data_IF_790391518263
#
_entry.id   IF_790391518263
#
_cell.length_a   1.000
_cell.length_b   1.000
_cell.length_c   1.000
_cell.angle_alpha   90.00
_cell.angle_beta   90.00
_cell.angle_gamma   90.00
#
_symmetry.space_group_name_H-M   'P 1'
#
loop_
_entity.id
_entity.type
_entity.pdbx_description
1 polymer ?
#
# COMPACT_ATOMS: atom_id res chain seq x y z
N UNK A 1 -6.85 -8.27 -34.52
CA UNK A 1 -6.06 -8.63 -33.04
C UNK A 1 -6.68 -7.57 -32.46
N UNK A 2 -7.25 -8.52 -31.14
CA UNK A 2 -8.11 -7.87 -30.02
C UNK A 2 -7.23 -7.04 -29.67
N UNK A 3 -7.64 -5.78 -29.12
CA UNK A 3 -7.23 -4.97 -28.53
C UNK A 3 -6.95 -5.10 -26.96
N UNK A 4 -5.44 -5.08 -26.75
CA UNK A 4 -4.89 -5.51 -25.13
C UNK A 4 -5.35 -4.55 -24.55
N UNK A 5 -6.71 -3.62 -24.17
CA UNK A 5 -6.94 -2.98 -23.76
C UNK A 5 -6.38 -2.76 -22.02
N UNK A 6 -5.79 -3.61 -21.52
CA UNK A 6 -5.72 -3.77 -20.17
C UNK A 6 -4.26 -3.08 -19.65
N UNK A 7 -3.35 -3.16 -21.51
CA UNK A 7 -1.62 -2.81 -21.45
C UNK A 7 -1.80 -1.21 -22.21
N UNK A 8 -3.06 -0.48 -21.68
CA UNK A 8 -3.18 1.08 -22.37
C UNK A 8 -2.80 1.77 -21.64
N UNK A 9 -2.44 2.51 -21.75
CA UNK A 9 -1.91 3.85 -20.42
C UNK A 9 -3.58 4.62 -20.57
N UNK A 10 -3.84 5.15 -18.87
CA UNK A 10 -4.89 5.84 -18.88
C UNK A 10 -4.53 6.83 -17.91
N UNK A 11 -5.15 7.84 -17.93
CA UNK A 11 -5.13 9.01 -16.75
C UNK A 11 -5.91 8.85 -15.85
N UNK A 12 -5.48 8.77 -14.48
CA UNK A 12 -6.36 8.87 -13.43
C UNK A 12 -6.18 9.94 -12.27
N UNK A 13 -6.97 10.90 -11.85
CA UNK A 13 -6.97 12.11 -12.01
C UNK A 13 -5.48 13.03 -12.48
N UNK A 14 -4.54 13.32 -11.99
CA UNK A 14 -3.46 14.25 -11.81
C UNK A 14 -2.02 12.85 -12.46
N UNK A 15 -2.36 11.78 -12.28
CA UNK A 15 -1.62 10.52 -12.64
C UNK A 15 -1.86 9.29 -14.65
N UNK A 16 -0.76 9.92 -14.93
CA UNK A 16 -0.48 8.82 -16.17
C UNK A 16 -0.06 7.70 -15.71
N UNK A 17 -1.14 6.42 -15.94
CA UNK A 17 -0.56 5.20 -15.56
C UNK A 17 -0.46 4.32 -16.91
N UNK A 18 0.78 3.73 -17.31
CA UNK A 18 1.38 3.09 -17.85
C UNK A 18 0.46 1.82 -18.52
N UNK A 19 -0.25 1.39 -17.72
CA UNK A 19 -1.36 0.19 -17.91
C UNK A 19 -2.73 0.42 -17.23
N UNK A 20 -3.79 -0.49 -17.48
CA UNK A 20 -5.03 -0.59 -16.79
C UNK A 20 -5.10 -1.49 -15.30
N UNK A 21 -4.07 -1.95 -14.83
CA UNK A 21 -3.99 -2.95 -14.16
C UNK A 21 -3.36 -2.72 -12.80
N UNK A 22 -4.43 -2.71 -12.08
CA UNK A 22 -4.05 -2.45 -10.41
C UNK A 22 -3.85 -3.65 -9.50
N UNK A 23 -2.99 -3.30 -9.08
CA UNK A 23 -2.51 -4.31 -7.34
C UNK A 23 -3.78 -3.93 -6.42
N UNK A 24 -4.62 -4.91 -6.33
CA UNK A 24 -5.92 -4.44 -5.29
C UNK A 24 -5.03 -4.59 -3.74
N UNK A 25 -5.63 -3.91 -2.81
CA UNK A 25 -5.15 -3.72 -1.97
C UNK A 25 -4.99 -5.32 -0.74
N UNK A 26 -4.06 -5.79 -0.22
CA UNK A 26 -3.99 -7.35 0.45
C UNK A 26 -3.57 -6.90 1.61
N UNK A 27 -4.17 -7.33 2.61
CA UNK A 27 -3.81 -7.25 4.27
C UNK A 27 -2.26 -8.05 4.18
N UNK A 28 -1.15 -8.33 4.22
CA UNK A 28 -0.33 -9.30 4.70
C UNK A 28 0.33 -9.22 6.19
N UNK A 29 -0.13 -8.42 7.18
CA UNK A 29 0.45 -8.70 8.19
C UNK A 29 1.81 -8.67 8.79
N UNK A 30 2.36 -7.84 7.97
CA UNK A 30 4.10 -7.66 7.88
C UNK A 30 4.81 -7.42 8.35
N UNK A 31 3.97 -5.44 9.19
CA UNK A 31 4.60 -4.67 9.80
C UNK A 31 5.23 -5.13 11.50
N UNK A 32 5.92 -4.62 11.40
CA UNK A 32 7.00 -4.15 12.82
C UNK A 32 5.85 -4.65 13.97
N UNK A 33 5.83 -4.89 15.23
CA UNK A 33 5.10 -4.83 16.32
C UNK A 33 4.25 -3.85 16.81
N UNK A 34 5.13 -2.39 16.43
CA UNK A 34 4.31 -1.07 16.69
C UNK A 34 3.73 -0.90 15.22
N UNK A 35 3.30 -1.06 13.85
CA UNK A 35 3.10 -0.95 13.43
C UNK A 35 3.68 -0.34 12.30
N UNK A 36 5.27 -0.17 12.23
CA UNK A 36 6.15 0.36 11.59
C UNK A 36 5.94 -0.48 10.10
N UNK A 37 5.83 -0.20 8.91
CA UNK A 37 6.19 -0.93 7.45
C UNK A 37 7.99 -1.37 7.53
N UNK A 38 7.78 -3.12 7.06
CA UNK A 38 9.10 -3.32 7.70
C UNK A 38 10.03 -3.87 6.03
N UNK A 39 10.94 -3.88 6.00
CA UNK A 39 12.23 -3.93 5.11
C UNK A 39 11.43 -5.19 3.66
N UNK A 40 11.27 -6.02 4.48
CA UNK A 40 10.29 -6.84 3.57
C UNK A 40 8.97 -6.57 3.03
N UNK A 41 8.43 -5.62 3.60
CA UNK A 41 7.07 -5.05 2.79
C UNK A 41 7.45 -4.17 1.66
N UNK A 42 8.90 -3.04 2.10
CA UNK A 42 9.14 -2.42 1.23
C UNK A 42 9.40 -2.96 -0.83
N UNK A 43 10.44 -4.05 -0.34
CA UNK A 43 10.95 -4.79 -1.37
C UNK A 43 9.39 -5.95 -1.67
N UNK A 44 8.39 -5.82 -1.03
CA UNK A 44 7.17 -6.67 -1.76
C UNK A 44 6.50 -5.96 -2.65
N UNK A 45 6.61 -4.24 -2.49
CA UNK A 45 5.95 -3.61 -2.81
C UNK A 45 6.47 -3.37 -4.56
N UNK A 46 7.96 -2.76 -4.09
CA UNK A 46 8.73 -2.77 -4.95
C UNK A 46 8.75 -3.64 -6.44
N UNK A 47 8.89 -4.88 -5.84
CA UNK A 47 8.81 -5.96 -6.84
C UNK A 47 7.25 -6.04 -7.59
N UNK A 48 6.16 -5.24 -7.40
CA UNK A 48 5.21 -5.42 -8.06
C UNK A 48 4.86 -3.95 -8.84
N UNK A 49 5.87 -2.85 -9.14
CA UNK A 49 5.99 -1.87 -9.31
C UNK A 49 6.00 -1.45 -10.79
N UNK A 50 5.30 -2.80 -11.62
CA UNK A 50 5.03 -2.84 -12.95
C UNK A 50 3.56 -2.37 -13.19
N UNK A 51 2.72 -2.32 -12.00
CA UNK A 51 1.08 -2.59 -11.95
C UNK A 51 0.99 -0.67 -12.40
N UNK A 52 -0.03 -0.32 -12.71
CA UNK A 52 -0.37 0.98 -13.43
C UNK A 52 -0.63 1.58 -12.10
N UNK A 53 -1.10 0.85 -11.08
CA UNK A 53 -1.19 1.64 -9.69
C UNK A 53 -1.21 0.58 -8.59
N UNK A 54 -0.49 0.31 -7.56
CA UNK A 54 -0.30 0.00 -6.30
C UNK A 54 -1.44 0.67 -5.38
N UNK A 55 -2.25 -0.47 -4.67
CA UNK A 55 -3.05 0.21 -3.63
C UNK A 55 -2.50 -0.62 -2.34
N UNK A 56 -1.79 0.29 -1.16
CA UNK A 56 -1.09 -0.91 0.13
C UNK A 56 -2.11 -1.49 0.46
N UNK A 57 -1.78 -2.41 1.56
CA UNK A 57 -2.92 -2.88 2.07
C UNK A 57 -3.43 -1.95 3.44
N UNK A 58 -4.44 -2.88 4.01
CA UNK A 58 -5.58 -1.78 4.88
C UNK A 58 -4.41 -0.70 6.02
N UNK A 59 -4.64 0.13 6.13
CA UNK A 59 -3.02 0.88 7.13
C UNK A 59 -4.48 1.59 7.86
N UNK A 60 -3.99 1.20 9.37
CA UNK A 60 -4.40 2.08 10.48
C UNK A 60 -4.73 3.58 10.53
N UNK A 61 -5.58 4.23 10.74
CA UNK A 61 -5.53 5.83 11.19
C UNK A 61 -5.22 6.32 12.54
N UNK A 62 -5.72 5.31 13.46
CA UNK A 62 -5.23 5.61 14.88
C UNK A 62 -5.11 4.30 15.42
N UNK A 63 -5.01 4.39 16.76
CA UNK A 63 -4.78 3.00 17.70
C UNK A 63 -6.34 2.00 17.90
N UNK A 64 -7.33 3.06 17.58
CA UNK A 64 -8.58 2.45 17.77
C UNK A 64 -8.98 1.98 16.68
N UNK A 65 -8.09 2.10 15.46
CA UNK A 65 -8.20 1.54 14.05
C UNK A 65 -7.88 0.20 13.88
N UNK A 66 -6.91 -0.68 14.96
CA UNK A 66 -6.35 -1.96 14.60
C UNK A 66 -7.65 -2.85 14.86
N UNK A 67 -7.42 -4.01 13.62
CA UNK A 67 -8.44 -5.14 13.67
C UNK A 67 -7.50 -6.32 13.46
N UNK A 68 -6.16 -6.08 13.44
CA UNK A 68 -5.33 -7.30 13.05
C UNK A 68 -3.32 -6.98 13.73
N UNK A 69 -2.97 -7.98 14.34
CA UNK A 69 -1.91 -8.08 14.83
C UNK A 69 -0.65 -8.07 13.58
N UNK A 70 -0.02 -6.62 13.62
CA UNK A 70 1.38 -6.79 12.36
C UNK A 70 0.33 -6.15 11.23
N UNK A 71 -0.83 -5.56 11.13
CA UNK A 71 -1.24 -4.62 10.48
C UNK A 71 -0.37 -3.09 10.51
N UNK A 72 0.39 -2.58 8.93
CA UNK A 72 0.71 -1.36 9.52
C UNK A 72 -0.18 0.29 9.95
N UNK A 73 0.44 0.90 10.95
CA UNK A 73 -0.37 2.32 10.71
C UNK A 73 0.28 3.30 9.65
N UNK A 74 -0.35 4.70 9.68
CA UNK A 74 -0.09 5.95 10.06
C UNK A 74 -0.33 6.92 10.30
N UNK A 75 -0.09 6.57 11.25
CA UNK A 75 -0.65 7.52 12.73
C UNK A 75 0.84 8.09 13.61
N UNK A 76 1.70 7.56 13.39
CA UNK A 76 3.03 8.18 13.97
C UNK A 76 3.65 8.44 13.12
N UNK A 77 4.92 9.31 13.99
CA UNK A 77 5.82 9.48 12.54
C UNK A 77 6.77 8.50 12.72
N UNK A 78 7.05 7.30 13.28
CA UNK A 78 7.85 6.19 12.90
C UNK A 78 7.10 5.23 11.56
N UNK A 79 6.12 5.57 11.28
CA UNK A 79 5.17 4.63 10.78
C UNK A 79 5.46 5.17 9.33
N UNK A 80 5.31 7.35 9.48
CA UNK A 80 5.46 7.98 8.19
C UNK A 80 6.85 7.47 8.06
N UNK A 81 7.71 7.32 8.16
CA UNK A 81 9.38 7.28 7.72
C UNK A 81 9.64 5.37 7.87
N UNK A 82 8.62 5.07 7.53
CA UNK A 82 8.40 3.39 7.63
C UNK A 82 8.08 3.06 5.73
N UNK A 83 6.83 3.77 5.82
CA UNK A 83 6.06 4.41 4.56
C UNK A 83 6.86 5.24 3.38
N UNK A 84 7.94 6.08 3.78
CA UNK A 84 8.70 6.55 2.70
C UNK A 84 9.63 5.42 2.40
N UNK A 85 9.72 4.83 3.10
CA UNK A 85 10.86 3.53 2.86
C UNK A 85 10.29 2.74 1.52
N UNK A 86 9.04 2.55 2.15
CA UNK A 86 8.21 1.78 0.83
C UNK A 86 7.82 2.59 -0.72
N UNK A 87 7.25 3.90 -0.32
CA UNK A 87 7.32 5.02 -1.52
C UNK A 87 8.37 4.76 -2.50
N UNK A 88 9.60 5.24 -1.59
CA UNK A 88 10.95 5.15 -2.10
C UNK A 88 10.89 4.36 -3.39
N UNK A 89 10.90 2.69 -2.86
CA UNK A 89 11.20 1.89 -3.48
C UNK A 89 10.29 1.66 -4.66
N UNK A 90 9.48 1.95 -4.35
CA UNK A 90 8.21 1.49 -5.54
C UNK A 90 8.03 2.70 -6.78
N UNK A 91 8.81 3.78 -6.34
CA UNK A 91 8.94 4.98 -7.18
C UNK A 91 10.24 4.94 -7.60
N UNK A 92 11.51 4.36 -7.17
CA UNK A 92 12.45 4.14 -7.84
C UNK A 92 12.59 3.06 -8.86
N UNK A 93 11.83 2.00 -8.78
CA UNK A 93 10.87 1.10 -9.65
C UNK A 93 9.75 1.82 -10.68
N UNK A 94 10.00 2.43 -10.81
CA UNK A 94 9.04 3.63 -11.58
C UNK A 94 7.46 3.09 -11.30
N UNK A 95 7.08 2.77 -10.20
CA UNK A 95 5.81 2.70 -9.78
C UNK A 95 4.96 3.56 -9.21
N UNK A 96 3.79 3.54 -9.18
CA UNK A 96 3.03 4.44 -8.10
C UNK A 96 1.80 3.69 -7.31
N UNK A 97 1.69 4.40 -6.15
CA UNK A 97 1.22 3.41 -5.06
C UNK A 97 0.49 4.70 -4.42
N UNK A 98 -0.97 4.21 -3.90
CA UNK A 98 -1.68 5.13 -2.94
C UNK A 98 -1.73 4.07 -1.91
N UNK A 99 -1.56 4.94 -0.41
CA UNK A 99 -2.03 4.23 0.61
C UNK A 99 -3.24 4.05 1.10
N UNK A 100 -4.06 2.81 1.72
CA UNK A 100 -5.32 2.52 1.93
C UNK A 100 -6.09 3.18 3.74
N UNK A 101 -6.23 3.93 3.54
CA UNK A 101 -6.99 4.81 4.95
C UNK A 101 -8.00 3.77 5.18
N UNK A 102 -7.66 3.09 6.58
CA UNK A 102 -8.33 1.91 6.97
C UNK A 102 -8.85 2.29 8.66
N UNK A 103 -9.77 2.35 9.23
CA UNK A 103 -10.51 2.13 10.70
C UNK A 103 -11.62 0.81 10.71
N UNK A 104 -11.21 -0.07 11.05
CA UNK A 104 -11.63 -1.73 11.31
C UNK A 104 -13.03 -1.32 12.03
N UNK A 105 -13.25 -0.35 13.22
CA UNK A 105 -14.64 0.17 13.48
C UNK A 105 -14.74 -1.60 14.77
N UNK A 106 -15.87 -2.10 14.96
CA UNK A 106 -16.48 -3.46 15.57
C UNK A 106 -15.40 -4.40 15.32
N UNK A 107 -15.05 -4.45 14.15
CA UNK A 107 -14.32 -5.93 13.82
C UNK A 107 -12.74 -5.43 14.82
N UNK A 108 -12.01 -5.73 15.61
CA UNK A 108 -11.58 -4.96 16.43
C UNK A 108 -11.33 -6.00 17.80
N UNK A 109 -10.54 -5.82 18.63
CA UNK A 109 -10.37 -6.98 19.64
C UNK A 109 -9.50 -5.94 20.83
N UNK A 110 -9.72 -6.16 21.84
CA UNK A 110 -9.71 -5.03 23.23
C UNK A 110 -8.50 -5.34 23.64
N UNK A 111 -7.65 -5.82 22.98
CA UNK A 111 -6.04 -6.58 23.07
C UNK A 111 -5.70 -7.42 22.50
#
# INVERSE_FOLDING_TARGET
MESRKLFTTIAVGDLELPNRIVMAPMTRLRAHDDGVPSDVMAQYYAQRATAGLIVTEATMVSPLSNGYMSAPGIYKEAHRDGWMEVVKRVHSSGGRIFLQLWHSGRVSHPF
#
